data_IF_350545229451
#
_entry.id   IF_350545229451
#
_cell.length_a   1.000
_cell.length_b   1.000
_cell.length_c   1.000
_cell.angle_alpha   90.00
_cell.angle_beta   90.00
_cell.angle_gamma   90.00
#
_symmetry.space_group_name_H-M   'P 1'
#
loop_
_entity.id
_entity.type
_entity.pdbx_description
1 polymer ?
#
# COMPACT_ATOMS: atom_id res chain seq x y z
N UNK A 1 24.96 5.95 -7.69
CA UNK A 1 25.51 4.55 -7.87
C UNK A 1 26.78 4.82 -6.52
N UNK A 2 27.20 5.76 -5.85
CA UNK A 2 28.12 5.07 -4.37
C UNK A 2 27.30 5.58 -4.29
N UNK A 3 27.04 6.57 -3.70
CA UNK A 3 25.79 6.49 -2.49
C UNK A 3 24.72 6.20 -1.98
N UNK A 4 23.66 5.23 -3.24
CA UNK A 4 22.53 5.05 -3.35
C UNK A 4 23.27 3.56 -2.36
N UNK A 5 23.89 2.59 -2.63
CA UNK A 5 24.39 1.70 -1.59
C UNK A 5 24.49 1.64 -0.62
N UNK A 6 24.60 3.10 -0.23
CA UNK A 6 24.91 2.93 1.54
C UNK A 6 23.45 2.77 1.81
N UNK A 7 22.29 4.14 0.84
CA UNK A 7 20.96 4.02 1.99
C UNK A 7 20.54 2.92 1.37
N UNK A 8 20.53 1.53 0.88
CA UNK A 8 19.48 0.72 1.12
C UNK A 8 20.24 -0.24 2.37
N UNK A 9 20.75 0.07 3.11
CA UNK A 9 21.23 -0.66 4.14
C UNK A 9 20.30 0.25 5.30
N UNK A 10 19.73 1.53 5.29
CA UNK A 10 18.94 2.28 6.00
C UNK A 10 17.97 1.13 6.67
N UNK A 11 17.73 1.11 8.01
CA UNK A 11 16.85 0.19 8.64
C UNK A 11 15.53 0.76 8.80
N UNK A 12 14.66 1.77 8.26
CA UNK A 12 13.86 2.57 8.03
C UNK A 12 13.10 1.80 6.53
N UNK A 13 14.23 1.06 6.06
CA UNK A 13 13.64 0.72 4.51
C UNK A 13 13.02 -0.99 5.27
N UNK A 14 13.91 -1.75 6.11
CA UNK A 14 14.05 -2.95 6.30
C UNK A 14 12.82 -2.71 7.44
N UNK A 15 12.22 -1.57 8.11
CA UNK A 15 11.14 -1.88 8.59
C UNK A 15 9.88 -1.22 7.10
N UNK A 16 10.00 -0.56 6.64
CA UNK A 16 8.92 -1.16 5.78
C UNK A 16 8.96 -2.14 5.33
N UNK A 17 9.77 -3.02 4.58
CA UNK A 17 9.40 -4.08 4.07
C UNK A 17 8.75 -5.19 5.31
N UNK A 18 8.99 -5.10 6.29
CA UNK A 18 8.60 -5.88 7.26
C UNK A 18 6.54 -5.75 6.96
N UNK A 19 6.72 -4.27 7.41
CA UNK A 19 5.33 -3.60 6.76
C UNK A 19 4.07 -4.71 6.03
N UNK A 20 5.47 -4.01 4.50
CA UNK A 20 4.48 -4.79 3.90
C UNK A 20 4.53 -6.16 3.48
N UNK A 21 5.50 -6.51 4.12
CA UNK A 21 5.03 -8.23 4.26
C UNK A 21 3.88 -8.79 4.79
N UNK A 22 3.68 -7.75 6.49
CA UNK A 22 2.71 -8.18 7.11
C UNK A 22 1.29 -7.79 6.66
N UNK A 23 1.02 -6.66 5.81
CA UNK A 23 0.36 -6.04 4.88
C UNK A 23 -0.13 -6.93 3.49
N UNK A 24 0.92 -7.14 3.24
CA UNK A 24 0.60 -8.54 1.93
C UNK A 24 -0.11 -9.72 3.10
N UNK A 25 0.35 -10.22 3.45
CA UNK A 25 -0.09 -11.30 4.65
C UNK A 25 -1.50 -11.24 4.86
N UNK A 26 -1.80 -9.98 5.72
CA UNK A 26 -3.41 -10.03 5.98
C UNK A 26 -4.44 -9.71 4.97
N UNK A 27 -3.67 -9.61 3.96
CA UNK A 27 -4.75 -9.47 2.51
C UNK A 27 -4.52 -10.62 1.58
N UNK A 28 -3.44 -11.82 2.29
CA UNK A 28 -3.92 -13.03 1.17
C UNK A 28 -4.17 -14.04 2.15
N UNK A 29 -3.84 -14.03 3.75
CA UNK A 29 -4.12 -14.60 4.52
C UNK A 29 -5.34 -14.21 5.40
N UNK A 30 -6.95 -13.73 5.38
CA UNK A 30 -8.02 -13.08 5.92
C UNK A 30 -8.98 -13.72 6.19
N UNK A 31 -8.95 -15.24 5.85
CA UNK A 31 -9.98 -15.98 5.79
C UNK A 31 -10.84 -16.11 7.49
N UNK A 32 -9.68 -16.48 8.39
CA UNK A 32 -9.92 -15.98 9.96
C UNK A 32 -10.31 -14.60 10.59
N UNK A 33 -9.83 -13.79 9.97
CA UNK A 33 -9.41 -12.28 11.15
C UNK A 33 -11.31 -11.85 10.35
N UNK A 34 -11.59 -11.82 12.39
CA UNK A 34 -13.09 -10.94 12.18
C UNK A 34 -13.19 -9.65 11.53
N UNK A 35 -14.21 -8.74 11.32
CA UNK A 35 -14.07 -7.60 10.38
C UNK A 35 -13.20 -6.33 11.20
N UNK A 36 -13.45 -6.41 12.27
CA UNK A 36 -12.98 -5.46 13.59
C UNK A 36 -11.76 -5.79 13.65
N UNK A 37 -10.82 -6.42 13.76
CA UNK A 37 -9.41 -7.02 13.77
C UNK A 37 -8.79 -7.08 12.18
N UNK A 38 -9.87 -7.31 11.31
CA UNK A 38 -9.60 -6.73 9.85
C UNK A 38 -8.97 -4.55 9.89
N UNK A 39 -10.59 -4.46 10.43
CA UNK A 39 -10.14 -2.68 10.38
C UNK A 39 -9.04 -2.20 10.97
N UNK A 40 -8.82 -2.70 12.49
CA UNK A 40 -8.02 -2.16 13.28
C UNK A 40 -5.97 -2.39 12.44
N UNK A 41 -6.52 -3.32 12.31
CA UNK A 41 -5.07 -4.12 11.82
C UNK A 41 -4.56 -3.28 10.30
N UNK A 42 -5.65 -3.15 9.10
CA UNK A 42 -5.91 -2.42 8.44
C UNK A 42 -5.05 -1.10 8.54
N UNK A 43 -5.77 0.03 9.63
CA UNK A 43 -5.34 0.98 9.97
C UNK A 43 -3.93 1.28 10.59
N UNK A 44 -3.81 0.02 11.12
CA UNK A 44 -2.40 0.05 11.93
C UNK A 44 -1.39 0.13 10.91
N UNK A 45 -1.04 -0.80 9.71
CA UNK A 45 -0.27 -1.14 9.14
C UNK A 45 -0.41 -0.25 7.76
N UNK A 46 -1.90 0.67 7.51
CA UNK A 46 -1.35 1.53 6.88
C UNK A 46 -1.05 3.32 6.78
N UNK A 47 -1.10 3.12 8.55
CA UNK A 47 -0.51 4.41 9.26
C UNK A 47 1.14 4.02 8.99
N UNK A 48 1.22 2.97 9.65
CA UNK A 48 3.16 2.59 9.69
C UNK A 48 3.69 2.03 8.11
N UNK A 49 3.01 2.09 7.01
CA UNK A 49 3.21 2.08 5.46
C UNK A 49 3.30 3.36 5.17
N UNK A 50 2.58 4.50 5.40
CA UNK A 50 2.66 5.85 5.17
C UNK A 50 4.33 6.53 5.90
N UNK A 51 3.76 6.20 7.30
CA UNK A 51 4.99 6.81 8.40
C UNK A 51 6.68 5.97 7.70
N UNK A 52 6.83 4.85 7.44
CA UNK A 52 7.87 4.67 6.72
C UNK A 52 7.98 4.98 5.03
N UNK A 53 7.40 4.46 4.25
CA UNK A 53 7.38 5.20 2.98
C UNK A 53 7.76 6.74 2.82
N UNK A 54 7.37 7.56 3.50
CA UNK A 54 8.07 8.84 3.72
C UNK A 54 9.87 8.87 4.43
N UNK A 55 9.47 7.98 4.86
CA UNK A 55 11.20 7.97 5.24
C UNK A 55 12.43 6.90 4.36
N UNK A 56 11.74 6.59 3.01
CA UNK A 56 12.28 5.87 1.95
C UNK A 56 13.08 6.89 1.98
N UNK A 57 14.70 6.39 1.75
CA UNK A 57 15.26 6.95 0.94
C UNK A 57 15.39 7.91 -0.36
N UNK A 58 15.48 9.11 -0.34
CA UNK A 58 15.21 9.55 -2.59
C UNK A 58 16.73 8.74 -3.60
N UNK A 59 16.30 7.68 -3.71
CA UNK A 59 17.26 7.08 -4.37
C UNK A 59 16.77 7.45 -6.07
N UNK A 60 17.59 6.76 -7.25
CA UNK A 60 17.07 7.31 -8.55
C UNK A 60 17.20 5.91 -8.74
N UNK A 61 16.33 5.08 -9.96
CA UNK A 61 16.06 3.77 -10.39
C UNK A 61 16.78 4.30 -11.66
N UNK A 62 17.44 2.62 -11.84
CA UNK A 62 18.44 1.90 -12.89
C UNK A 62 17.79 1.96 -14.11
N UNK A 63 16.75 1.85 -13.81
CA UNK A 63 15.82 1.40 -15.09
C UNK A 63 14.40 2.02 -14.91
N UNK A 64 14.20 2.99 -15.48
CA UNK A 64 12.54 3.65 -15.99
C UNK A 64 11.47 3.00 -15.96
N UNK A 65 11.44 1.46 -16.06
CA UNK A 65 10.86 0.23 -16.54
C UNK A 65 9.86 0.09 -15.39
N UNK A 66 8.96 0.26 -15.72
CA UNK A 66 7.41 -0.08 -15.22
C UNK A 66 8.04 -1.42 -14.19
N UNK A 67 7.15 -1.50 -12.83
CA UNK A 67 7.56 -2.85 -12.14
C UNK A 67 6.66 -3.85 -13.32
N UNK A 68 6.65 -4.85 -13.14
CA UNK A 68 6.76 -6.07 -13.91
C UNK A 68 5.14 -6.26 -13.01
N UNK A 69 3.87 -7.16 -13.91
CA UNK A 69 2.88 -7.00 -13.20
C UNK A 69 2.94 -8.32 -12.42
N UNK A 70 3.00 -8.36 -11.23
CA UNK A 70 3.22 -10.04 -10.28
C UNK A 70 1.76 -10.55 -10.49
N UNK A 71 0.62 -9.66 -10.22
CA UNK A 71 -0.48 -10.24 -9.92
C UNK A 71 -1.49 -9.97 -11.22
N UNK A 72 -1.89 -11.36 -11.78
CA UNK A 72 -3.20 -11.22 -12.61
C UNK A 72 -4.21 -10.54 -12.15
N UNK A 73 -5.31 -10.05 -13.37
CA UNK A 73 -6.39 -9.47 -13.45
C UNK A 73 -7.67 -10.79 -12.06
N UNK A 74 -7.13 -11.87 -12.32
CA UNK A 74 -8.19 -12.53 -12.06
C UNK A 74 -8.00 -12.95 -10.36
N UNK A 75 -6.69 -12.35 -10.19
CA UNK A 75 -6.23 -12.71 -8.79
C UNK A 75 -6.94 -11.85 -7.99
N UNK A 76 -6.03 -9.78 -8.40
CA UNK A 76 -6.79 -8.87 -7.95
C UNK A 76 -8.15 -8.95 -7.85
N UNK A 77 -9.12 -9.16 -8.68
CA UNK A 77 -10.42 -9.34 -8.51
C UNK A 77 -10.76 -10.03 -7.66
N UNK A 78 -10.27 -11.45 -7.13
CA UNK A 78 -10.39 -12.79 -6.05
C UNK A 78 -10.25 -12.01 -5.01
N UNK A 79 -9.44 -11.37 -4.83
CA UNK A 79 -8.94 -10.62 -3.43
C UNK A 79 -9.55 -9.49 -3.10
N UNK A 80 -10.14 -8.61 -4.22
CA UNK A 80 -10.67 -7.41 -4.10
C UNK A 80 -12.19 -7.83 -3.50
N UNK A 81 -12.80 -8.90 -4.26
CA UNK A 81 -14.47 -9.43 -3.52
C UNK A 81 -13.88 -9.98 -2.34
N UNK A 82 -13.01 -10.37 -1.61
CA UNK A 82 -12.58 -11.55 -0.61
C UNK A 82 -12.75 -9.90 0.68
N UNK A 83 -11.79 -9.15 0.21
CA UNK A 83 -12.03 -7.65 1.33
C UNK A 83 -13.47 -7.23 1.18
N UNK A 84 -14.03 -7.26 -0.05
CA UNK A 84 -15.25 -6.49 0.05
C UNK A 84 -16.66 -6.95 0.84
N UNK A 85 -16.58 -8.80 0.87
CA UNK A 85 -16.86 -9.51 1.80
C UNK A 85 -16.60 -9.47 3.28
N UNK A 86 -15.44 -9.19 3.80
CA UNK A 86 -15.03 -9.03 4.64
C UNK A 86 -15.31 -7.35 5.43
N UNK A 87 -15.42 -6.15 5.00
CA UNK A 87 -15.81 -4.96 4.80
C UNK A 87 -17.20 -4.75 5.18
N UNK A 88 -18.20 -5.88 4.53
CA UNK A 88 -19.53 -5.66 3.98
C UNK A 88 -20.19 -4.37 3.97
N UNK A 89 -20.90 -4.07 4.88
CA UNK A 89 -21.90 -2.39 5.21
C UNK A 89 -20.39 -1.92 5.15
N UNK A 90 -19.80 -1.74 5.51
CA UNK A 90 -18.43 -0.53 5.38
C UNK A 90 -17.76 -0.33 4.16
N UNK A 91 -18.10 -1.09 3.42
CA UNK A 91 -17.09 -1.04 2.29
C UNK A 91 -17.32 0.18 1.37
N UNK A 92 -18.04 0.97 1.37
CA UNK A 92 -18.22 1.96 0.71
C UNK A 92 -18.11 3.46 1.72
N UNK A 93 -17.18 4.46 0.55
CA UNK A 93 -17.15 5.63 1.88
C UNK A 93 -17.47 6.85 0.60
N UNK A 94 -17.01 7.59 1.06
CA UNK A 94 -17.09 8.98 -0.12
C UNK A 94 -15.77 10.00 0.15
N UNK A 95 -14.96 10.96 -0.13
CA UNK A 95 -14.16 11.30 0.15
C UNK A 95 -13.50 12.66 -0.97
N UNK A 96 -13.05 13.60 -0.88
CA UNK A 96 -12.73 15.30 -1.30
C UNK A 96 -11.38 14.87 -2.08
N UNK A 97 -11.25 14.45 -3.40
CA UNK A 97 -10.39 14.11 -3.96
C UNK A 97 -9.00 15.43 -4.50
N UNK A 98 -9.41 16.45 -4.05
CA UNK A 98 -8.33 17.55 -4.11
C UNK A 98 -8.85 18.18 -2.68
N UNK A 99 -8.20 17.82 -1.30
CA UNK A 99 -9.16 19.19 -0.40
C UNK A 99 -8.39 20.12 -0.26
N UNK A 100 -7.45 20.35 -1.17
CA UNK A 100 -7.07 22.23 -1.27
C UNK A 100 -7.49 23.14 -1.84
N UNK A 101 -7.84 22.34 -2.99
CA UNK A 101 -8.49 22.92 -4.11
C UNK A 101 -10.05 23.26 -4.49
N UNK A 102 -10.40 22.73 -3.30
CA UNK A 102 -11.95 22.73 -3.24
C UNK A 102 -12.39 21.44 -4.30
N UNK A 103 -11.90 20.28 -4.66
CA UNK A 103 -12.65 19.28 -5.35
C UNK A 103 -13.90 18.40 -5.12
N UNK A 104 -14.34 17.70 -6.21
CA UNK A 104 -15.47 17.23 -5.76
C UNK A 104 -15.26 15.74 -4.98
N UNK A 105 -16.87 15.49 -4.47
CA UNK A 105 -16.75 14.83 -3.72
C UNK A 105 -16.91 13.71 -4.96
N UNK A 106 -16.03 12.31 -4.17
CA UNK A 106 -15.82 10.74 -4.98
C UNK A 106 -16.20 9.45 -3.85
N UNK A 107 -17.14 8.77 -4.72
CA UNK A 107 -17.32 7.64 -4.07
C UNK A 107 -15.71 6.44 -4.20
N UNK A 108 -15.30 5.85 -3.39
CA UNK A 108 -14.95 4.40 -3.65
C UNK A 108 -15.11 3.60 -2.76
N UNK A 109 -14.71 2.25 -2.76
CA UNK A 109 -14.82 0.89 -1.81
C UNK A 109 -13.40 1.08 -1.32
N UNK A 110 -13.69 0.42 -0.18
CA UNK A 110 -12.62 0.06 1.01
C UNK A 110 -11.46 -1.12 -0.02
N UNK A 111 -12.60 -2.17 -0.40
CA UNK A 111 -12.23 -3.04 -1.22
C UNK A 111 -11.19 -2.95 -2.29
N UNK A 112 -11.37 -2.23 -3.01
CA UNK A 112 -10.70 -1.58 -4.47
C UNK A 112 -9.01 -0.81 -3.86
N UNK A 113 -9.73 -0.14 -2.79
CA UNK A 113 -8.38 0.79 -2.15
C UNK A 113 -7.03 -0.07 -1.69
N UNK A 114 -7.73 -1.49 -1.02
CA UNK A 114 -6.84 -1.89 0.07
C UNK A 114 -6.06 -3.07 -1.44
N UNK A 115 -7.31 -3.50 -2.41
CA UNK A 115 -6.51 -4.00 -3.53
C UNK A 115 -5.20 -3.34 -4.59
N UNK A 116 -5.95 -2.49 -4.34
CA UNK A 116 -4.34 -1.64 -5.10
C UNK A 116 -3.03 -0.95 -4.53
N UNK A 117 -3.60 -0.64 -3.23
CA UNK A 117 -2.38 -0.85 -2.50
C UNK A 117 -1.74 -1.85 -2.41
N UNK A 118 -2.37 -2.88 -2.20
CA UNK A 118 -1.77 -4.78 -2.45
C UNK A 118 -1.14 -4.63 -3.68
N UNK A 119 -1.68 -4.35 -4.69
CA UNK A 119 -1.02 -4.40 -6.00
C UNK A 119 0.51 -3.84 -6.13
N UNK A 120 0.37 -2.44 -5.71
CA UNK A 120 1.87 -1.91 -5.90
C UNK A 120 2.55 -2.51 -4.96
N UNK A 121 2.06 -2.59 -3.70
CA UNK A 121 3.62 -3.32 -2.75
C UNK A 121 3.83 -4.27 -3.05
N UNK A 122 3.32 -5.53 -3.57
CA UNK A 122 3.30 -6.52 -3.52
C UNK A 122 4.05 -6.65 -4.90
N UNK A 123 4.00 -5.91 -5.80
CA UNK A 123 4.54 -5.72 -7.43
C UNK A 123 5.96 -5.43 -6.86
N UNK A 124 6.38 -4.45 -5.73
CA UNK A 124 7.89 -3.81 -5.67
C UNK A 124 8.38 -5.47 -4.29
N UNK A 125 7.48 -5.81 -3.86
CA UNK A 125 8.08 -7.13 -2.82
C UNK A 125 8.70 -8.01 -3.65
N UNK A 126 7.82 -8.28 -4.80
CA UNK A 126 8.29 -9.58 -5.51
C UNK A 126 9.66 -8.95 -6.26
N UNK A 127 9.81 -7.91 -6.88
CA UNK A 127 11.04 -7.08 -6.88
C UNK A 127 12.63 -7.26 -6.48
N UNK A 128 11.89 -7.03 -4.94
CA UNK A 128 12.85 -6.28 -3.87
C UNK A 128 13.37 -8.19 -4.02
N UNK A 129 12.72 -9.11 -3.17
CA UNK A 129 13.06 -10.19 -3.35
C UNK A 129 13.83 -11.13 -4.33
N UNK A 130 14.07 -10.66 -5.62
CA UNK A 130 15.10 -11.34 -5.99
C UNK A 130 16.60 -10.93 -5.96
N UNK A 131 16.94 -10.51 -4.46
CA UNK A 131 17.70 -9.76 -4.23
C UNK A 131 19.27 -9.52 -4.58
N UNK A 132 18.99 -9.20 -6.13
CA UNK A 132 20.82 -8.25 -6.65
C UNK A 132 20.48 -6.45 -6.14
N UNK A 133 21.15 -5.78 -6.05
CA UNK A 133 21.27 -4.56 -5.87
C UNK A 133 20.56 -3.91 -6.86
N UNK A 134 20.15 -3.84 -8.14
CA UNK A 134 19.07 -3.01 -8.98
C UNK A 134 17.61 -3.55 -9.18
N UNK A 135 17.77 -4.88 -8.27
CA UNK A 135 16.34 -4.91 -8.31
C UNK A 135 15.62 -4.41 -6.90
N UNK A 136 16.48 -4.16 -5.77
CA UNK A 136 16.25 -4.02 -4.55
C UNK A 136 16.38 -2.18 -4.67
N UNK A 137 16.96 -1.65 -5.32
CA UNK A 137 16.94 0.11 -5.56
C UNK A 137 15.70 0.60 -6.45
N UNK A 138 15.37 -0.28 -7.57
CA UNK A 138 14.34 0.13 -8.44
C UNK A 138 12.63 -0.41 -7.43
N UNK A 139 12.64 -1.18 -6.51
CA UNK A 139 11.72 -1.46 -5.27
C UNK A 139 11.48 -0.66 -4.67
N UNK A 140 12.73 -0.14 -4.00
CA UNK A 140 12.69 1.16 -3.20
C UNK A 140 12.61 2.41 -3.68
N UNK A 141 12.67 2.77 -5.06
CA UNK A 141 12.12 3.70 -5.86
C UNK A 141 11.00 3.97 -6.20
N UNK A 142 10.72 2.81 -6.96
CA UNK A 142 8.93 2.07 -6.84
C UNK A 142 8.13 2.99 -5.83
N UNK A 143 8.27 2.11 -4.58
CA UNK A 143 7.68 2.18 -3.51
C UNK A 143 7.56 4.09 -3.06
N UNK A 144 8.38 4.46 -2.76
CA UNK A 144 8.88 5.93 -2.73
C UNK A 144 8.01 6.84 -4.06
N UNK A 145 8.05 6.58 -5.34
CA UNK A 145 7.53 7.29 -6.09
C UNK A 145 5.71 7.15 -5.79
N UNK A 146 5.31 6.21 -5.34
CA UNK A 146 3.71 5.76 -5.26
C UNK A 146 3.66 6.03 -4.50
N UNK A 147 4.56 7.31 -3.27
CA UNK A 147 3.78 7.90 -1.80
C UNK A 147 4.02 9.29 -2.23
N UNK A 148 4.35 9.92 -2.95
CA UNK A 148 4.54 11.15 -3.49
C UNK A 148 4.11 11.59 -4.35
N UNK A 149 4.06 10.45 -5.52
CA UNK A 149 2.98 10.83 -6.79
C UNK A 149 1.65 10.14 -7.31
N UNK A 150 0.57 10.19 -6.05
CA UNK A 150 -0.56 9.44 -5.74
C UNK A 150 -0.90 7.93 -6.32
N UNK A 151 0.20 6.99 -6.29
CA UNK A 151 -0.53 5.93 -6.10
C UNK A 151 -1.26 5.34 -4.80
N UNK A 152 -0.26 4.43 -4.40
CA UNK A 152 -1.31 4.27 -3.05
C UNK A 152 -1.06 4.76 -2.07
N UNK A 153 -0.15 5.99 -1.88
CA UNK A 153 0.52 6.65 -0.60
C UNK A 153 -0.94 7.53 -0.71
N UNK A 154 -1.69 8.16 -1.69
CA UNK A 154 -3.05 8.89 -1.20
C UNK A 154 -3.97 8.06 -1.01
N UNK A 155 -4.29 6.58 -2.34
CA UNK A 155 -5.33 5.68 -1.59
C UNK A 155 -5.25 5.52 -0.56
N UNK A 156 -4.18 5.12 0.36
CA UNK A 156 -3.85 4.47 1.63
C UNK A 156 -4.41 5.52 2.81
N UNK A 157 -4.09 7.13 2.61
CA UNK A 157 -4.77 8.12 3.33
C UNK A 157 -6.07 8.60 3.27
N UNK A 158 -6.78 8.10 2.24
CA UNK A 158 -8.30 7.97 2.28
C UNK A 158 -9.20 6.96 3.17
N UNK A 159 -8.46 5.80 2.48
CA UNK A 159 -8.68 4.45 3.15
C UNK A 159 -8.17 4.73 4.87
N UNK A 160 -7.16 5.36 5.46
CA UNK A 160 -6.99 5.58 7.09
C UNK A 160 -8.47 6.08 6.99
N UNK A 161 -8.60 7.24 7.04
CA UNK A 161 -9.45 8.12 6.66
C UNK A 161 -11.12 7.55 7.42
N UNK A 162 -11.49 6.98 6.45
CA UNK A 162 -12.90 5.99 6.47
C UNK A 162 -12.57 4.69 7.37
N UNK A 163 -11.46 4.37 7.76
CA UNK A 163 -11.68 3.22 8.68
C UNK A 163 -11.62 3.25 9.81
N UNK A 164 -10.67 4.50 10.16
CA UNK A 164 -11.04 5.34 11.55
C UNK A 164 -12.47 5.69 11.84
N UNK A 165 -12.88 6.46 10.84
CA UNK A 165 -14.61 6.91 11.06
C UNK A 165 -15.09 5.81 11.57
N UNK A 166 -14.83 4.49 10.74
CA UNK A 166 -15.73 3.15 11.07
C UNK A 166 -15.55 2.89 12.60
N UNK A 167 -14.39 2.36 12.71
CA UNK A 167 -13.98 2.09 14.31
C UNK A 167 -14.31 3.05 15.33
N UNK A 168 -14.50 4.28 14.99
CA UNK A 168 -14.36 5.42 16.36
C UNK A 168 -15.68 6.24 16.67
N UNK A 169 -17.01 5.66 15.13
CA UNK A 169 -18.34 5.99 15.26
C UNK A 169 -19.00 4.90 15.15
N UNK A 170 -19.12 3.69 15.02
CA UNK A 170 -19.79 2.60 14.98
C UNK A 170 -18.90 1.29 15.45
#
# INVERSE_FOLDING_TARGET
MSDDKKLIKDDNIKKFIETVKIFCDLVENNQSVNQLNFLHKSLELLMDLIHYGFLLPNISSVGEQPLKVAISQDYYIKIQKEIANIFGKYNYYWFIYDSVKGGKMVGSTLSIDIADIYKDLKNGLVVYLKGNESSMIDAVWHWRFGVYNTNWGMTAVNAMKAIYNIITTY
#
